data_IF_863435962784
#
_entry.id   IF_863435962784
#
_cell.length_a   1.000
_cell.length_b   1.000
_cell.length_c   1.000
_cell.angle_alpha   90.00
_cell.angle_beta   90.00
_cell.angle_gamma   90.00
#
_symmetry.space_group_name_H-M   'P 1'
#
loop_
_entity.id
_entity.type
_entity.pdbx_description
1 polymer ?
#
# COMPACT_ATOMS: atom_id res chain seq x y z
N UNK A 1 7.76 0.55 -33.43
CA UNK A 1 8.30 -0.62 -32.37
C UNK A 1 7.77 0.59 -30.94
N UNK A 2 6.64 1.10 -31.04
CA UNK A 2 6.15 2.52 -29.65
C UNK A 2 5.05 1.74 -28.77
N UNK A 3 4.44 0.43 -29.09
CA UNK A 3 3.41 0.01 -27.85
C UNK A 3 3.73 -0.47 -26.78
N UNK A 4 5.05 -0.34 -26.54
CA UNK A 4 5.64 -1.15 -25.62
C UNK A 4 5.94 0.38 -24.41
N UNK A 5 5.92 1.71 -24.54
CA UNK A 5 6.20 2.39 -23.60
C UNK A 5 4.91 2.81 -22.76
N UNK A 6 3.54 2.71 -23.33
CA UNK A 6 2.65 3.67 -22.42
C UNK A 6 2.12 2.15 -21.16
N UNK A 7 2.63 0.80 -21.94
CA UNK A 7 2.16 -0.09 -21.13
C UNK A 7 2.99 -0.26 -19.68
N UNK A 8 4.21 0.29 -19.79
CA UNK A 8 5.09 0.10 -18.53
C UNK A 8 4.43 1.19 -17.31
N UNK A 9 4.24 2.43 -17.53
CA UNK A 9 4.16 2.95 -16.63
C UNK A 9 2.43 2.11 -15.67
N UNK A 10 1.66 2.19 -16.64
CA UNK A 10 0.48 1.41 -16.40
C UNK A 10 0.60 -0.35 -15.56
N UNK A 11 1.27 -1.15 -15.48
CA UNK A 11 2.42 -1.78 -15.30
C UNK A 11 3.11 -2.01 -13.91
N UNK A 12 3.68 -0.66 -14.04
CA UNK A 12 4.38 -0.01 -12.66
C UNK A 12 3.50 0.05 -11.51
N UNK A 13 2.34 0.98 -11.88
CA UNK A 13 1.59 1.61 -11.10
C UNK A 13 0.92 0.34 -10.46
N UNK A 14 -0.11 -0.45 -11.07
CA UNK A 14 -0.03 -2.15 -10.89
C UNK A 14 0.73 -2.85 -9.85
N UNK A 15 2.22 -3.13 -10.60
CA UNK A 15 2.56 -3.21 -9.19
C UNK A 15 2.89 -2.83 -7.89
N UNK A 16 3.13 -1.57 -7.89
CA UNK A 16 3.08 -0.60 -6.81
C UNK A 16 1.66 -0.85 -5.74
N UNK A 17 0.74 -1.31 -6.59
CA UNK A 17 -0.16 -1.11 -6.05
C UNK A 17 -0.87 -2.69 -4.85
N UNK A 18 0.22 -4.11 -5.68
CA UNK A 18 -0.08 -5.14 -5.29
C UNK A 18 1.05 -4.93 -4.37
N UNK A 19 2.02 -4.04 -3.98
CA UNK A 19 3.25 -4.37 -3.25
C UNK A 19 2.87 -3.77 -2.15
N UNK A 20 2.15 -2.38 -2.32
CA UNK A 20 1.57 -1.84 -1.21
C UNK A 20 0.74 -2.92 -0.63
N UNK A 21 -0.45 -3.31 -1.27
CA UNK A 21 -1.15 -4.29 -0.46
C UNK A 21 -0.68 -5.20 0.44
N UNK A 22 0.72 -5.99 -0.09
CA UNK A 22 1.58 -7.00 0.71
C UNK A 22 2.26 -6.54 1.67
N UNK A 23 2.21 -5.38 2.19
CA UNK A 23 3.08 -4.82 2.92
C UNK A 23 1.64 -4.36 4.25
N UNK A 24 0.23 -4.00 3.01
CA UNK A 24 -0.41 -3.96 4.63
C UNK A 24 -0.60 -5.10 5.31
N UNK A 25 -0.82 -5.86 4.92
CA UNK A 25 -1.22 -6.95 5.26
C UNK A 25 -0.16 -7.81 6.15
N UNK A 26 1.34 -7.67 5.86
CA UNK A 26 2.81 -7.97 6.42
C UNK A 26 2.00 -7.21 8.26
N UNK A 27 1.74 -5.84 7.67
CA UNK A 27 1.72 -5.25 8.81
C UNK A 27 0.46 -5.40 10.02
N UNK A 28 -0.69 -5.46 9.08
CA UNK A 28 -1.89 -6.68 10.52
C UNK A 28 -1.41 -7.29 10.80
N UNK A 29 -0.84 -8.41 10.36
CA UNK A 29 -0.32 -9.70 11.04
C UNK A 29 0.90 -9.10 11.98
N UNK A 30 1.92 -8.47 11.69
CA UNK A 30 2.96 -7.66 12.88
C UNK A 30 1.96 -7.39 14.02
N UNK A 31 0.91 -6.76 13.85
CA UNK A 31 0.70 -5.65 14.92
C UNK A 31 -0.56 -6.80 15.45
N UNK A 32 -1.09 -8.16 15.02
CA UNK A 32 -2.21 -8.77 16.02
C UNK A 32 -0.70 -9.85 16.53
N UNK A 33 0.27 -9.90 16.22
CA UNK A 33 1.29 -10.60 16.36
C UNK A 33 2.04 -10.03 18.26
N UNK A 34 1.77 -9.03 17.94
CA UNK A 34 2.33 -7.63 18.89
C UNK A 34 1.21 -7.63 20.15
N UNK A 35 -0.01 -7.19 19.69
CA UNK A 35 -1.02 -7.24 20.63
C UNK A 35 -1.35 -8.62 21.52
N UNK A 36 -1.28 -9.86 20.77
CA UNK A 36 -1.46 -11.07 21.84
C UNK A 36 0.15 -11.17 22.23
N UNK A 37 1.46 -11.19 21.86
CA UNK A 37 2.93 -12.13 22.23
C UNK A 37 2.76 -11.34 23.27
N UNK A 38 2.29 -9.66 23.30
CA UNK A 38 2.89 -8.66 24.21
C UNK A 38 1.90 -8.34 25.43
N UNK A 39 0.83 -9.00 25.57
CA UNK A 39 -0.15 -8.35 26.06
C UNK A 39 0.08 -8.07 27.66
N UNK A 40 -0.29 -6.52 27.91
CA UNK A 40 0.06 -6.35 29.38
C UNK A 40 1.79 -5.22 29.50
N UNK A 41 2.35 -5.28 28.46
CA UNK A 41 3.44 -4.37 28.12
C UNK A 41 3.79 -3.70 26.71
N UNK A 42 2.83 -2.39 27.28
CA UNK A 42 2.28 -1.21 26.12
C UNK A 42 2.66 -1.75 24.51
N UNK A 43 1.45 -2.90 24.83
CA UNK A 43 1.73 -3.78 23.74
C UNK A 43 0.46 -3.20 22.55
N UNK A 44 -0.19 -2.39 23.73
CA UNK A 44 -1.63 -1.43 23.34
C UNK A 44 -1.45 -0.26 22.57
N UNK A 45 -0.27 0.29 22.69
CA UNK A 45 0.69 1.52 22.19
C UNK A 45 1.18 1.05 21.03
N UNK A 46 1.91 -0.19 20.74
CA UNK A 46 2.46 -0.22 19.72
C UNK A 46 1.70 -0.93 18.71
N UNK A 47 0.58 -1.50 18.63
CA UNK A 47 -0.12 -2.09 18.20
C UNK A 47 -1.05 -0.99 17.59
N UNK A 48 -1.41 0.17 18.54
CA UNK A 48 -1.89 1.39 17.73
C UNK A 48 -1.32 1.79 16.99
N UNK A 49 -0.14 2.06 16.67
CA UNK A 49 1.16 2.75 16.17
C UNK A 49 0.64 2.22 14.45
N UNK A 50 0.77 0.33 15.12
CA UNK A 50 0.93 0.14 13.18
C UNK A 50 -0.30 0.40 12.98
N UNK A 51 -1.40 0.33 13.56
CA UNK A 51 -3.05 0.58 12.92
C UNK A 51 -2.80 1.62 12.34
N UNK A 52 -2.45 3.00 12.86
CA UNK A 52 -2.26 4.69 12.24
C UNK A 52 -1.85 4.20 11.04
N UNK A 53 -0.61 3.08 10.70
CA UNK A 53 0.08 3.02 9.41
C UNK A 53 -0.40 2.21 8.58
N UNK A 54 -1.36 1.67 9.19
CA UNK A 54 -2.14 1.10 7.86
C UNK A 54 -2.81 1.49 7.76
N UNK A 55 -3.71 2.56 8.36
CA UNK A 55 -4.85 3.25 7.87
C UNK A 55 -4.30 4.43 6.85
N UNK A 56 -2.84 4.93 7.16
CA UNK A 56 -2.31 5.60 5.55
C UNK A 56 -1.96 4.65 4.45
N UNK A 57 -1.29 3.80 4.45
CA UNK A 57 -1.40 2.89 3.71
C UNK A 57 -2.34 2.50 2.65
N UNK A 58 -3.93 2.15 3.67
CA UNK A 58 -4.86 2.08 2.95
C UNK A 58 -5.80 3.51 1.89
N UNK A 59 -5.33 4.29 2.99
CA UNK A 59 -5.45 6.30 2.40
C UNK A 59 -4.69 5.98 1.01
N UNK A 60 -3.37 5.96 1.04
CA UNK A 60 -2.72 6.00 -0.15
C UNK A 60 -2.96 4.82 -1.25
N UNK A 61 -3.24 3.45 -1.06
CA UNK A 61 -4.01 2.54 -2.23
C UNK A 61 -5.31 3.17 -2.66
N UNK A 62 -6.11 4.20 -1.76
CA UNK A 62 -7.25 4.55 -2.11
C UNK A 62 -7.25 6.00 -3.27
N UNK A 63 -5.96 6.69 -2.84
CA UNK A 63 -5.71 7.32 -3.93
C UNK A 63 -4.77 7.53 -4.75
N UNK A 64 -4.12 6.29 -5.14
CA UNK A 64 -3.36 4.95 -6.30
C UNK A 64 -4.77 4.32 -6.93
N UNK A 65 -5.82 3.80 -6.52
CA UNK A 65 -6.40 3.68 -7.55
C UNK A 65 -7.16 4.60 -7.99
N UNK A 66 -7.59 6.10 -7.49
CA UNK A 66 -8.23 6.87 -8.31
C UNK A 66 -7.41 7.83 -9.28
N UNK A 67 -6.08 7.16 -9.34
CA UNK A 67 -5.17 8.01 -10.91
C UNK A 67 -5.86 7.23 -11.94
N UNK A 68 -6.23 8.44 -12.42
CA UNK A 68 -7.01 8.45 -14.06
C UNK A 68 -5.91 7.94 -15.01
N UNK A 69 -5.22 6.86 -15.35
CA UNK A 69 -4.07 6.47 -16.32
C UNK A 69 -4.60 6.61 -17.59
N UNK A 70 -6.30 6.84 -17.45
CA UNK A 70 -6.49 7.09 -19.36
C UNK A 70 -5.91 8.77 -19.47
N UNK A 71 -5.46 9.88 -18.83
CA UNK A 71 -5.05 10.49 -18.85
C UNK A 71 -3.80 10.72 -18.88
N UNK A 72 -3.04 10.16 -18.79
CA UNK A 72 -1.87 10.10 -19.42
C UNK A 72 -1.64 10.01 -20.72
N UNK A 73 -1.54 11.24 -21.75
CA UNK A 73 -1.24 11.16 -22.91
C UNK A 73 0.57 11.41 -22.95
N UNK A 74 0.41 10.61 -23.95
CA UNK A 74 2.48 10.71 -24.00
C UNK A 74 2.64 12.22 -25.39
N UNK A 75 3.18 13.09 -24.58
CA UNK A 75 3.91 14.36 -25.40
C UNK A 75 4.82 13.91 -26.31
N UNK A 76 4.84 14.37 -27.52
CA UNK A 76 5.46 13.94 -28.63
C UNK A 76 7.16 14.11 -28.41
#
# INVERSE_FOLDING_TARGET
MDFMMGGSFVASLGSLQRELRSIIHELESIASGISRDFEGIGSEVCARRIRDFIDQCENAQYYLGRVDTSKVREEN
#
